data_IF_597326239467
#
_entry.id   IF_597326239467
#
_cell.length_a   1.000
_cell.length_b   1.000
_cell.length_c   1.000
_cell.angle_alpha   90.00
_cell.angle_beta   90.00
_cell.angle_gamma   90.00
#
_symmetry.space_group_name_H-M   'P 1'
#
loop_
_entity.id
_entity.type
_entity.pdbx_description
1 polymer ?
#
# COMPACT_ATOMS: atom_id res chain seq x y z
N UNK A 1 -5.35 -15.28 9.40
CA UNK A 1 -6.31 -15.65 7.94
C UNK A 1 -6.02 -17.30 8.60
N UNK A 2 -5.49 -18.02 9.27
CA UNK A 2 -5.40 -19.49 9.25
C UNK A 2 -6.25 -19.56 11.03
N UNK A 3 -5.67 -18.54 11.45
CA UNK A 3 -6.89 -18.70 12.60
C UNK A 3 -8.09 -18.22 12.69
N UNK A 4 -8.38 -17.72 10.89
CA UNK A 4 -10.23 -17.32 11.49
C UNK A 4 -11.08 -18.62 10.23
N UNK A 5 -9.90 -19.26 8.91
CA UNK A 5 -10.74 -19.84 8.53
C UNK A 5 -9.15 -20.72 7.84
N UNK A 6 -9.31 -21.83 8.27
CA UNK A 6 -7.63 -23.25 8.35
C UNK A 6 -7.67 -22.97 7.19
N UNK A 7 -6.36 -23.19 6.23
CA UNK A 7 -6.26 -23.24 4.59
C UNK A 7 -6.90 -22.40 3.46
N UNK A 8 -7.93 -21.17 3.98
CA UNK A 8 -8.31 -20.10 3.19
C UNK A 8 -7.34 -19.28 2.77
N UNK A 9 -6.15 -18.71 3.46
CA UNK A 9 -5.07 -17.94 2.77
C UNK A 9 -4.05 -18.52 1.65
N UNK A 10 -4.12 -20.46 1.91
CA UNK A 10 -3.58 -21.45 0.74
C UNK A 10 -4.25 -20.77 -0.60
N UNK A 11 -5.51 -21.25 -0.17
CA UNK A 11 -6.04 -21.53 -1.51
C UNK A 11 -6.43 -20.41 -1.99
N UNK A 12 -6.32 -18.80 -1.45
CA UNK A 12 -6.47 -17.64 -1.82
C UNK A 12 -4.75 -16.99 -3.16
N UNK A 13 -3.99 -17.28 -2.02
CA UNK A 13 -2.61 -17.20 -2.89
C UNK A 13 -2.32 -18.25 -3.77
N UNK A 14 -2.98 -19.55 -4.47
CA UNK A 14 -2.89 -20.27 -5.30
C UNK A 14 -3.59 -19.36 -6.67
N UNK A 15 -4.58 -18.80 -6.23
CA UNK A 15 -5.27 -17.69 -7.58
C UNK A 15 -4.60 -16.47 -7.72
N UNK A 16 -4.03 -15.90 -6.82
CA UNK A 16 -3.20 -14.50 -6.72
C UNK A 16 -2.28 -14.69 -7.99
N UNK A 17 -2.14 -13.50 -8.92
CA UNK A 17 -1.26 -12.63 -10.26
C UNK A 17 -0.33 -12.15 -9.61
N UNK A 18 1.24 -12.28 -9.26
CA UNK A 18 2.20 -11.63 -9.26
C UNK A 18 2.12 -10.41 -9.78
N UNK A 19 1.19 -9.47 -9.87
CA UNK A 19 1.44 -8.16 -11.14
C UNK A 19 2.28 -7.25 -11.00
N UNK A 20 2.92 -7.14 -9.89
CA UNK A 20 3.41 -5.75 -9.70
C UNK A 20 4.53 -6.00 -8.22
N UNK A 21 5.38 -5.28 -8.34
CA UNK A 21 6.24 -5.46 -7.03
C UNK A 21 7.23 -6.39 -7.18
N UNK A 22 7.68 -7.17 -8.18
CA UNK A 22 8.29 -7.88 -8.32
C UNK A 22 9.51 -7.30 -9.80
N UNK A 23 10.73 -7.64 -9.42
CA UNK A 23 12.09 -7.67 -10.69
C UNK A 23 11.39 -8.17 -12.13
N UNK A 24 10.51 -8.83 -12.47
CA UNK A 24 9.85 -9.60 -13.82
C UNK A 24 7.94 -9.09 -13.77
N UNK A 25 7.72 -8.01 -13.15
CA UNK A 25 6.60 -7.94 -13.26
C UNK A 25 5.66 -6.40 -14.66
N UNK A 26 4.55 -6.65 -14.43
CA UNK A 26 4.41 -5.90 -15.56
C UNK A 26 4.45 -4.29 -15.34
N UNK A 27 5.12 -4.06 -16.42
CA UNK A 27 5.66 -2.09 -16.57
C UNK A 27 3.96 -1.35 -16.65
N UNK A 28 3.97 -0.56 -15.51
CA UNK A 28 3.21 -0.04 -15.00
C UNK A 28 3.27 1.57 -16.05
N UNK A 29 2.78 1.98 -17.17
CA UNK A 29 2.71 3.56 -17.73
C UNK A 29 2.90 4.69 -16.29
N UNK A 30 3.82 5.60 -16.51
CA UNK A 30 4.21 7.09 -16.01
C UNK A 30 2.79 7.43 -15.90
N UNK A 31 2.51 7.91 -14.71
CA UNK A 31 1.56 8.40 -14.38
C UNK A 31 0.06 7.93 -13.80
N UNK A 32 0.34 6.50 -13.96
CA UNK A 32 -0.55 5.45 -14.28
C UNK A 32 -0.46 5.03 -12.49
N UNK A 33 -1.98 4.77 -11.97
CA UNK A 33 -1.90 3.99 -10.72
C UNK A 33 -2.38 2.29 -10.88
N UNK A 34 -1.35 1.86 -10.36
CA UNK A 34 -0.85 0.83 -10.70
C UNK A 34 -2.74 -0.04 -11.00
N UNK A 35 -3.01 -0.09 -10.28
CA UNK A 35 -4.51 -0.73 -9.65
C UNK A 35 -5.25 -0.83 -10.62
N UNK A 36 -5.52 0.85 -11.12
CA UNK A 36 -6.62 0.97 -11.80
C UNK A 36 -6.25 0.91 -13.45
N UNK A 37 -5.00 0.91 -13.66
CA UNK A 37 -4.36 0.24 -15.02
C UNK A 37 -4.18 -1.14 -15.59
N UNK A 38 -4.05 -2.02 -14.31
CA UNK A 38 -4.30 -3.43 -14.16
C UNK A 38 -5.37 -4.01 -14.42
N UNK A 39 -6.11 -2.99 -13.78
CA UNK A 39 -7.71 -3.35 -14.41
C UNK A 39 -8.33 -2.83 -15.51
N UNK A 40 -8.27 -1.54 -16.07
CA UNK A 40 -8.56 -1.55 -17.21
C UNK A 40 -7.95 -2.64 -18.31
N UNK A 41 -6.94 -3.06 -18.03
CA UNK A 41 -6.21 -3.99 -19.32
C UNK A 41 -6.53 -5.05 -18.66
N UNK A 42 -7.74 -5.70 -17.85
CA UNK A 42 -8.10 -7.01 -17.76
C UNK A 42 -7.69 -7.98 -17.25
N UNK A 43 -6.32 -7.00 -16.75
CA UNK A 43 -5.10 -8.33 -16.47
C UNK A 43 -5.52 -9.52 -14.89
N UNK A 44 -6.57 -8.60 -14.26
CA UNK A 44 -7.43 -9.40 -12.72
C UNK A 44 -8.12 -8.49 -12.75
N UNK A 45 -9.03 -9.31 -11.87
CA UNK A 45 -10.49 -8.94 -11.77
C UNK A 45 -10.93 -8.26 -10.49
N UNK A 46 -9.68 -8.33 -10.09
CA UNK A 46 -9.41 -7.73 -8.25
C UNK A 46 -7.93 -7.40 -8.01
N UNK A 47 -7.51 -6.27 -7.29
CA UNK A 47 -6.46 -6.12 -6.65
C UNK A 47 -6.42 -5.42 -5.38
N UNK A 48 -5.59 -5.75 -4.91
CA UNK A 48 -5.57 -5.88 -3.36
C UNK A 48 -4.24 -4.55 -3.19
N UNK A 49 -5.16 -3.24 -2.97
CA UNK A 49 -3.60 -2.37 -2.66
C UNK A 49 -3.96 -1.89 -1.06
N UNK A 50 -2.98 -1.42 -0.92
CA UNK A 50 -2.43 0.00 -0.02
C UNK A 50 -4.05 0.83 0.28
N UNK A 51 -4.07 0.87 1.64
CA UNK A 51 -5.20 1.85 1.51
C UNK A 51 -5.06 3.33 1.43
N UNK A 52 -3.61 3.90 1.53
CA UNK A 52 -3.36 4.87 1.06
C UNK A 52 -4.08 5.81 0.11
N UNK A 53 -4.16 4.71 -1.15
CA UNK A 53 -4.55 4.72 -2.31
C UNK A 53 -5.79 5.31 -2.38
N UNK A 54 -6.95 4.46 -1.97
CA UNK A 54 -8.02 5.39 -1.62
C UNK A 54 -8.46 6.47 -2.21
N UNK A 55 -8.40 7.03 -1.24
CA UNK A 55 -8.68 9.07 -1.88
C UNK A 55 -8.36 8.76 -3.54
N UNK A 56 -7.48 8.88 -4.05
CA UNK A 56 -7.15 8.68 -5.63
C UNK A 56 -8.20 8.00 -6.29
N UNK A 57 -8.54 6.72 -6.11
CA UNK A 57 -9.24 5.86 -6.39
C UNK A 57 -10.61 6.01 -6.65
N UNK A 58 -11.19 7.13 -5.24
CA UNK A 58 -12.74 7.21 -5.04
C UNK A 58 -13.16 8.51 -6.28
N UNK A 59 -12.14 9.02 -6.64
CA UNK A 59 -11.84 10.18 -7.88
C UNK A 59 -12.60 9.68 -9.10
N UNK A 60 -12.53 8.14 -9.28
CA UNK A 60 -12.29 7.59 -10.44
C UNK A 60 -13.95 6.71 -10.79
N UNK A 61 -14.38 6.96 -12.17
CA UNK A 61 -15.68 6.48 -12.55
C UNK A 61 -15.47 5.02 -12.34
N UNK A 62 -14.49 4.76 -12.96
CA UNK A 62 -14.45 3.06 -13.64
C UNK A 62 -13.95 2.03 -12.93
N UNK A 63 -13.25 2.15 -11.73
CA UNK A 63 -12.66 1.55 -10.81
C UNK A 63 -13.52 1.69 -9.46
N UNK A 64 -13.68 1.09 -8.41
CA UNK A 64 -14.63 0.68 -7.15
C UNK A 64 -13.62 0.08 -6.35
N UNK A 65 -13.62 1.11 -5.24
CA UNK A 65 -12.79 0.63 -4.41
C UNK A 65 -13.75 0.30 -3.26
N UNK A 66 -13.55 -1.30 -2.69
CA UNK A 66 -13.83 -1.63 -1.68
C UNK A 66 -13.01 -1.91 0.07
N UNK A 67 -13.64 -1.50 0.82
CA UNK A 67 -12.46 -1.24 1.98
C UNK A 67 -12.67 -3.04 2.76
N UNK A 68 -11.40 -3.34 3.37
CA UNK A 68 -11.50 -4.49 3.48
C UNK A 68 -11.88 -4.21 5.00
N UNK A 69 -12.81 -5.44 5.26
CA UNK A 69 -13.24 -5.44 7.24
C UNK A 69 -12.08 -5.41 8.22
N UNK A 70 -12.26 -4.80 8.90
CA UNK A 70 -10.99 -4.66 9.81
C UNK A 70 -10.60 -6.05 10.43
N UNK A 71 -11.14 -7.11 11.07
CA UNK A 71 -11.43 -8.31 11.37
C UNK A 71 -10.65 -8.83 10.03
N UNK A 72 -10.13 -8.60 8.94
CA UNK A 72 -9.40 -9.01 7.64
C UNK A 72 -8.13 -8.35 7.34
N UNK A 73 -7.89 -7.14 7.69
CA UNK A 73 -7.23 -5.93 7.45
C UNK A 73 -6.31 -6.04 8.00
N UNK A 74 -5.10 -6.00 7.14
CA UNK A 74 -3.32 -5.95 7.67
C UNK A 74 -3.04 -5.02 7.73
N UNK A 75 -2.86 -4.15 8.86
CA UNK A 75 -2.24 -3.67 9.21
C UNK A 75 -0.47 -3.26 8.84
N UNK A 76 -0.23 -2.65 7.89
CA UNK A 76 1.31 -2.66 7.08
C UNK A 76 2.14 -1.62 8.30
N UNK A 77 2.78 -2.08 8.54
CA UNK A 77 4.66 -1.02 9.33
C UNK A 77 5.15 -0.44 8.77
N UNK A 78 5.06 0.43 7.74
CA UNK A 78 6.40 0.90 7.41
C UNK A 78 7.63 1.80 8.87
N UNK A 79 8.67 0.91 8.24
CA UNK A 79 9.75 1.12 9.09
C UNK A 79 11.26 1.95 8.53
N UNK A 80 12.07 2.88 9.32
CA UNK A 80 12.82 3.35 8.38
C UNK A 80 13.76 2.68 9.16
N UNK A 81 14.89 2.55 7.72
CA UNK A 81 16.53 2.09 8.45
C UNK A 81 17.31 3.18 8.72
N UNK A 82 18.61 3.67 9.44
CA UNK A 82 19.35 4.32 9.21
C UNK A 82 20.47 3.83 8.78
N UNK A 83 21.37 3.82 6.90
CA UNK A 83 22.42 3.36 6.82
C UNK A 83 23.76 4.08 7.40
N UNK A 84 23.93 5.14 7.30
CA UNK A 84 24.89 6.57 7.71
C UNK A 84 24.36 7.34 8.40
N UNK A 85 25.08 7.57 9.88
CA UNK A 85 24.76 8.27 10.87
C UNK A 85 25.42 10.08 10.69
N UNK A 86 25.55 10.10 9.61
CA UNK A 86 25.92 12.36 8.96
C UNK A 86 25.08 12.94 9.21
N UNK A 87 25.29 13.94 9.80
CA UNK A 87 24.65 15.10 10.42
C UNK A 87 23.11 15.42 9.06
N UNK A 88 23.38 15.13 7.83
CA UNK A 88 22.73 15.32 6.88
C UNK A 88 21.31 14.60 6.67
N UNK A 89 21.55 13.00 6.72
CA UNK A 89 20.92 11.81 7.15
C UNK A 89 20.05 12.00 7.84
N UNK A 90 20.68 12.31 9.67
CA UNK A 90 20.19 12.90 10.91
C UNK A 90 18.83 14.00 10.68
N UNK A 91 19.08 14.93 9.90
CA UNK A 91 18.49 15.72 9.97
C UNK A 91 16.91 15.45 8.79
N UNK A 92 17.01 14.58 8.41
CA UNK A 92 16.23 14.09 7.35
C UNK A 92 14.98 13.04 8.02
N UNK A 93 15.96 12.33 8.94
CA UNK A 93 15.25 11.36 9.77
C UNK A 93 14.21 12.04 10.66
N UNK A 94 15.01 13.07 11.64
CA UNK A 94 14.17 13.76 12.26
C UNK A 94 13.32 14.53 11.89
N UNK A 95 13.18 15.25 10.52
CA UNK A 95 12.10 15.95 9.94
C UNK A 95 10.59 14.77 9.40
N UNK A 96 11.53 13.33 8.93
CA UNK A 96 9.98 12.35 8.27
C UNK A 96 9.48 12.43 9.89
N UNK A 97 10.53 12.08 10.75
CA UNK A 97 9.85 11.53 12.33
C UNK A 97 8.92 12.68 13.49
N UNK A 98 9.36 14.28 12.75
CA UNK A 98 8.71 15.15 13.36
C UNK A 98 7.23 15.38 13.00
N UNK A 99 6.42 16.31 13.94
CA UNK A 99 5.34 16.90 13.16
C UNK A 99 4.60 16.98 11.85
N UNK A 100 5.66 18.15 11.56
CA UNK A 100 5.13 18.44 10.00
C UNK A 100 6.00 17.51 9.24
N UNK A 101 6.82 16.29 9.38
CA UNK A 101 7.08 15.13 8.16
C UNK A 101 5.86 14.51 8.68
N UNK A 102 5.45 13.88 9.74
CA UNK A 102 4.25 13.04 9.73
C UNK A 102 3.05 13.63 9.53
N UNK A 103 2.39 14.88 9.26
CA UNK A 103 1.46 15.99 8.75
C UNK A 103 1.53 15.33 7.00
N UNK A 104 2.68 15.17 6.66
CA UNK A 104 2.76 15.05 4.83
C UNK A 104 2.45 13.60 4.83
N UNK A 105 2.69 12.77 5.45
CA UNK A 105 2.76 11.58 5.10
C UNK A 105 0.91 10.79 5.84
N UNK A 106 0.21 11.42 6.67
CA UNK A 106 -1.03 11.50 7.12
C UNK A 106 -1.92 12.02 5.72
N UNK A 107 -1.19 13.23 5.32
CA UNK A 107 -1.94 14.04 4.11
C UNK A 107 -1.92 13.22 2.65
N UNK A 108 -1.10 11.88 2.66
CA UNK A 108 -0.45 10.90 1.59
C UNK A 108 -1.66 9.69 2.12
N UNK A 109 -2.15 9.43 3.44
CA UNK A 109 -2.66 8.56 3.35
C UNK A 109 -1.83 7.41 4.37
N UNK A 110 -1.08 7.39 5.14
CA UNK A 110 -0.71 7.05 6.03
C UNK A 110 -1.20 6.84 7.34
N UNK A 111 -1.13 6.24 8.57
CA UNK A 111 -1.26 6.00 9.51
C UNK A 111 -0.04 6.97 10.43
N UNK A 112 -0.32 7.79 11.33
CA UNK A 112 0.95 8.72 12.06
C UNK A 112 1.36 8.07 12.77
N UNK A 113 2.42 7.54 13.73
CA UNK A 113 3.39 7.11 14.56
C UNK A 113 2.45 6.87 15.72
N UNK A 114 2.02 8.02 16.17
CA UNK A 114 1.14 7.63 17.85
C UNK A 114 -0.31 7.37 17.54
N UNK A 115 -0.67 7.17 16.25
CA UNK A 115 -2.21 6.58 16.12
C UNK A 115 -2.65 5.75 17.33
N UNK A 116 -2.96 6.13 18.41
CA UNK A 116 -4.04 4.98 19.17
C UNK A 116 -5.70 5.07 18.72
#
# INVERSE_FOLDING_TARGET
MDVLEPGLGQQLRARAIPLVGGRDTVKIPQGELASAWILRQGLADLFIGYAHYAHALHAMTDVHYVAIPDEHNICCEYQLAVLDASKEVMALVEFILSRSGQAFLTAAGFLPLNAE
#
